data_IF_009821808360
#
_entry.id   IF_009821808360
#
_cell.length_a   1.000
_cell.length_b   1.000
_cell.length_c   1.000
_cell.angle_alpha   90.00
_cell.angle_beta   90.00
_cell.angle_gamma   90.00
#
_symmetry.space_group_name_H-M   'P 1'
#
loop_
_entity.id
_entity.type
_entity.pdbx_description
1 polymer ?
#
# COMPACT_ATOMS: atom_id res chain seq x y z
N UNK A 1 17.46 -26.22 -53.83
CA UNK A 1 17.87 -27.11 -52.86
C UNK A 1 17.91 -25.91 -51.70
N UNK A 2 17.18 -26.53 -50.52
CA UNK A 2 16.88 -25.57 -49.39
C UNK A 2 18.19 -25.98 -48.65
N UNK A 3 18.81 -24.87 -47.76
CA UNK A 3 18.55 -24.41 -46.68
C UNK A 3 19.60 -23.42 -46.41
N UNK A 4 19.66 -21.93 -45.74
CA UNK A 4 18.73 -22.26 -43.79
C UNK A 4 19.10 -21.81 -43.05
N UNK A 5 20.20 -21.21 -42.37
CA UNK A 5 21.13 -21.01 -41.83
C UNK A 5 20.22 -20.58 -40.20
N UNK A 6 19.96 -21.53 -38.80
CA UNK A 6 19.26 -21.23 -38.55
C UNK A 6 20.21 -20.82 -37.13
N UNK A 7 20.02 -20.30 -36.66
CA UNK A 7 20.74 -20.06 -35.03
C UNK A 7 20.29 -20.26 -34.11
N UNK A 8 20.77 -21.50 -33.64
CA UNK A 8 20.54 -22.29 -32.43
C UNK A 8 20.17 -21.68 -31.13
N UNK A 9 19.46 -21.37 -30.60
CA UNK A 9 19.03 -21.06 -28.95
C UNK A 9 19.51 -22.48 -28.02
N UNK A 10 20.69 -22.18 -27.21
CA UNK A 10 21.08 -23.29 -26.22
C UNK A 10 19.66 -23.45 -25.44
N UNK A 11 18.84 -24.47 -25.14
CA UNK A 11 18.55 -24.35 -24.26
C UNK A 11 19.57 -25.26 -22.96
N UNK A 12 19.52 -24.79 -22.08
CA UNK A 12 20.11 -24.39 -21.28
C UNK A 12 19.39 -25.96 -19.92
N UNK A 13 19.72 -27.23 -19.87
CA UNK A 13 18.94 -27.72 -19.50
C UNK A 13 19.19 -27.86 -17.83
N UNK A 14 18.41 -27.40 -16.60
CA UNK A 14 18.02 -27.10 -15.32
C UNK A 14 18.41 -28.50 -14.63
N UNK A 15 19.09 -29.21 -14.55
CA UNK A 15 19.84 -29.74 -13.23
C UNK A 15 19.24 -29.32 -12.45
N UNK A 16 18.56 -30.10 -11.43
CA UNK A 16 18.51 -29.65 -10.45
C UNK A 16 19.84 -30.05 -8.93
N UNK A 17 20.79 -29.44 -9.25
CA UNK A 17 21.60 -29.10 -7.48
C UNK A 17 20.75 -29.10 -6.71
N UNK A 18 20.40 -29.54 -5.96
CA UNK A 18 19.93 -29.64 -4.02
C UNK A 18 20.85 -29.28 -3.45
N UNK A 19 21.41 -27.61 -3.35
CA UNK A 19 21.91 -27.16 -1.95
C UNK A 19 22.08 -27.17 -1.00
N UNK A 20 22.37 -27.59 0.37
CA UNK A 20 21.59 -27.88 1.46
C UNK A 20 20.97 -26.99 1.99
N UNK A 21 19.95 -26.75 2.61
CA UNK A 21 19.53 -25.91 3.78
C UNK A 21 20.28 -24.94 4.51
N UNK A 22 20.70 -23.64 4.46
CA UNK A 22 21.40 -23.09 5.26
C UNK A 22 20.89 -21.55 5.66
N UNK A 23 20.67 -21.35 6.64
CA UNK A 23 20.58 -19.83 7.58
C UNK A 23 19.63 -19.03 6.88
N UNK A 24 18.24 -19.12 7.09
CA UNK A 24 17.18 -17.76 6.59
C UNK A 24 17.36 -16.65 6.13
N UNK A 25 18.00 -16.38 5.16
CA UNK A 25 18.20 -15.16 4.36
C UNK A 25 16.60 -14.62 4.30
N UNK A 26 16.32 -13.33 5.57
CA UNK A 26 14.94 -12.85 5.22
C UNK A 26 15.09 -12.11 3.58
N UNK A 27 14.46 -12.76 2.42
CA UNK A 27 14.45 -11.91 1.49
C UNK A 27 13.38 -11.09 0.97
N UNK A 28 12.13 -11.37 2.21
CA UNK A 28 11.02 -10.28 2.09
C UNK A 28 11.34 -9.49 3.28
N UNK A 29 10.62 -7.69 2.74
CA UNK A 29 11.02 -6.68 3.61
C UNK A 29 9.66 -6.48 4.33
N UNK A 30 8.44 -7.21 4.05
CA UNK A 30 7.04 -7.42 5.13
C UNK A 30 6.72 -9.10 5.17
N UNK A 31 5.96 -9.65 6.40
CA UNK A 31 5.66 -10.79 6.43
C UNK A 31 4.54 -11.56 4.96
N UNK A 32 5.27 -13.11 5.09
CA UNK A 32 5.21 -13.47 3.76
C UNK A 32 4.59 -15.07 4.62
N UNK A 33 4.32 -16.06 3.61
CA UNK A 33 3.95 -17.10 4.48
C UNK A 33 5.25 -18.09 4.51
N UNK A 34 6.08 -17.94 3.71
CA UNK A 34 7.67 -18.81 4.01
C UNK A 34 8.12 -17.96 5.56
N UNK A 35 8.01 -16.79 5.98
CA UNK A 35 8.56 -16.47 7.15
C UNK A 35 7.74 -16.40 8.00
N UNK A 36 6.27 -16.00 7.87
CA UNK A 36 5.13 -16.03 8.95
C UNK A 36 4.30 -17.39 8.23
N UNK A 37 4.35 -18.72 8.34
CA UNK A 37 2.85 -19.31 7.95
C UNK A 37 2.17 -19.24 8.87
N UNK A 38 2.10 -18.69 10.35
CA UNK A 38 0.96 -18.68 11.01
C UNK A 38 0.32 -17.67 10.73
N UNK A 39 0.63 -16.69 10.22
CA UNK A 39 -0.25 -15.26 9.66
C UNK A 39 -0.45 -15.35 8.29
N UNK A 40 0.28 -16.23 7.71
CA UNK A 40 0.09 -15.41 5.93
C UNK A 40 -0.16 -17.15 5.31
N UNK A 41 -1.22 -17.47 4.55
CA UNK A 41 -1.41 -19.00 3.94
C UNK A 41 -0.19 -18.69 2.89
N UNK A 42 -0.27 -19.78 2.14
CA UNK A 42 0.30 -19.99 0.97
C UNK A 42 -0.56 -19.54 0.03
N UNK A 43 -0.08 -18.90 -1.02
CA UNK A 43 -0.93 -17.73 -1.88
C UNK A 43 -1.80 -16.50 -1.66
N UNK A 44 -1.39 -16.45 -0.05
CA UNK A 44 -1.49 -14.87 0.28
C UNK A 44 -0.78 -14.11 0.38
N UNK A 45 -0.96 -12.65 0.36
CA UNK A 45 0.18 -11.72 0.39
C UNK A 45 -0.09 -10.81 1.51
N UNK A 46 -0.94 -10.99 2.10
CA UNK A 46 -1.48 -10.09 3.41
C UNK A 46 -2.39 -11.46 3.79
N UNK A 47 -2.29 -11.27 4.95
CA UNK A 47 -3.18 -12.87 5.99
C UNK A 47 -4.74 -12.15 5.16
N UNK A 48 -5.71 -13.63 5.29
CA UNK A 48 -7.21 -13.55 4.22
C UNK A 48 -7.08 -13.50 2.74
N UNK A 49 -5.91 -12.28 2.19
CA UNK A 49 -6.16 -11.73 0.89
C UNK A 49 -5.07 -12.57 0.02
N UNK A 50 -5.75 -13.43 -0.87
CA UNK A 50 -5.13 -14.62 -1.96
C UNK A 50 -4.33 -13.22 -3.03
N UNK A 51 -3.56 -14.07 -4.02
CA UNK A 51 -2.91 -13.34 -5.15
C UNK A 51 -3.94 -13.24 -6.34
N UNK A 52 -5.06 -14.12 -6.35
CA UNK A 52 -6.17 -14.59 -7.12
C UNK A 52 -7.53 -13.21 -6.80
N UNK A 53 -7.44 -13.14 -6.05
CA UNK A 53 -8.51 -11.38 -5.27
C UNK A 53 -7.70 -10.72 -5.56
N UNK A 54 -6.56 -10.23 -5.38
CA UNK A 54 -6.03 -9.08 -6.01
C UNK A 54 -5.54 -8.97 -7.21
N UNK A 55 -5.22 -10.36 -8.34
CA UNK A 55 -5.47 -10.12 -9.60
C UNK A 55 -7.16 -9.45 -10.31
N UNK A 56 -8.06 -10.75 -9.89
CA UNK A 56 -9.61 -9.76 -9.96
C UNK A 56 -9.83 -8.36 -9.72
N UNK A 57 -9.11 -7.71 -8.89
CA UNK A 57 -9.64 -6.27 -8.52
C UNK A 57 -8.96 -5.75 -9.90
N UNK A 58 -7.38 -6.03 -10.28
CA UNK A 58 -7.08 -5.53 -11.54
C UNK A 58 -7.49 -5.38 -12.96
N UNK A 59 -8.38 -6.70 -12.91
CA UNK A 59 -9.32 -6.95 -13.85
C UNK A 59 -10.53 -6.25 -13.84
N UNK A 60 -11.11 -6.00 -12.79
CA UNK A 60 -12.42 -4.99 -12.61
C UNK A 60 -12.04 -3.78 -12.58
N UNK A 61 -10.52 -3.26 -12.42
CA UNK A 61 -10.36 -2.14 -12.68
C UNK A 61 -9.80 -1.70 -14.39
N UNK A 62 -9.27 -2.53 -14.94
CA UNK A 62 -8.95 -2.55 -16.60
C UNK A 62 -10.72 -2.76 -17.12
N UNK A 63 -11.58 -3.91 -16.94
CA UNK A 63 -12.78 -3.87 -17.36
C UNK A 63 -13.83 -2.76 -17.15
N UNK A 64 -13.46 -1.60 -15.80
CA UNK A 64 -14.15 -0.65 -15.58
C UNK A 64 -13.98 0.25 -16.41
N UNK A 65 -12.68 0.70 -16.75
CA UNK A 65 -12.13 1.39 -17.51
C UNK A 65 -12.15 1.54 -19.16
N UNK A 66 -12.04 0.50 -19.61
CA UNK A 66 -12.41 0.04 -21.14
C UNK A 66 -14.14 0.23 -20.83
N UNK A 67 -14.84 -0.14 -20.50
CA UNK A 67 -16.43 0.37 -19.98
C UNK A 67 -16.47 1.59 -20.08
N UNK A 68 -15.55 2.52 -19.61
CA UNK A 68 -15.86 3.95 -19.52
C UNK A 68 -15.76 4.59 -21.11
N UNK A 69 -14.87 3.90 -21.36
CA UNK A 69 -14.11 4.63 -22.88
C UNK A 69 -14.74 3.61 -24.29
N UNK A 70 -15.46 2.73 -23.96
CA UNK A 70 -16.53 2.00 -25.04
C UNK A 70 -16.87 2.90 -26.53
N UNK A 71 -16.30 3.20 -27.44
CA UNK A 71 -16.75 3.77 -28.47
C UNK A 71 -15.48 4.41 -29.02
N UNK A 72 -14.58 4.86 -28.44
CA UNK A 72 -13.59 5.25 -28.66
C UNK A 72 -12.41 4.85 -30.03
N UNK A 73 -12.74 4.67 -30.57
CA UNK A 73 -11.04 3.88 -31.43
C UNK A 73 -10.02 3.87 -31.08
N UNK A 74 -9.38 5.01 -30.46
CA UNK A 74 -8.58 5.30 -29.73
C UNK A 74 -8.22 4.70 -27.83
N UNK A 75 -9.08 4.55 -27.57
CA UNK A 75 -8.82 4.27 -26.37
C UNK A 75 -8.97 2.78 -25.92
N UNK A 76 -8.11 2.31 -26.96
CA UNK A 76 -7.76 0.60 -26.66
C UNK A 76 -6.82 0.63 -25.87
N UNK A 77 -5.45 1.67 -25.71
CA UNK A 77 -3.99 1.14 -24.39
C UNK A 77 -5.04 2.31 -23.59
N UNK A 78 -4.64 1.34 -22.26
CA UNK A 78 -4.70 2.17 -20.96
C UNK A 78 -3.54 2.21 -20.02
N UNK A 79 -3.00 3.04 -19.40
CA UNK A 79 -1.76 2.96 -18.09
C UNK A 79 -2.19 3.47 -17.38
N UNK A 80 -2.19 2.85 -16.05
CA UNK A 80 -2.32 3.16 -14.84
C UNK A 80 -1.35 3.10 -13.83
N UNK A 81 -1.13 4.60 -13.14
CA UNK A 81 -0.14 4.69 -11.97
C UNK A 81 -0.45 5.05 -10.60
N UNK A 82 -0.30 4.32 -10.13
CA UNK A 82 -0.71 4.13 -8.41
C UNK A 82 0.99 4.35 -7.88
N UNK A 83 1.05 5.44 -7.33
CA UNK A 83 2.37 5.68 -6.45
C UNK A 83 1.97 5.18 -5.11
N UNK A 84 3.31 3.82 -4.07
CA UNK A 84 3.13 3.52 -3.24
C UNK A 84 2.80 5.26 -2.17
N UNK A 85 2.85 5.16 -0.43
CA UNK A 85 2.99 6.08 0.26
C UNK A 85 4.79 6.11 0.48
N UNK A 86 5.39 7.19 0.53
CA UNK A 86 6.57 7.28 1.60
C UNK A 86 6.74 7.60 3.25
N UNK A 87 7.86 6.72 3.45
CA UNK A 87 8.13 6.86 4.85
C UNK A 87 8.13 8.42 5.50
N UNK A 88 7.07 8.62 6.08
CA UNK A 88 6.56 10.04 6.73
C UNK A 88 7.45 10.24 8.50
N UNK A 89 8.50 11.14 8.80
CA UNK A 89 9.28 11.52 10.10
C UNK A 89 8.54 12.80 10.59
N UNK A 90 8.34 12.27 12.12
CA UNK A 90 8.18 13.14 13.33
C UNK A 90 9.23 14.09 13.40
N UNK A 91 10.31 13.87 13.48
CA UNK A 91 11.37 14.60 13.43
C UNK A 91 12.85 14.18 12.75
N UNK A 92 13.38 15.26 12.02
CA UNK A 92 14.79 14.50 11.29
C UNK A 92 14.98 13.16 11.01
N UNK A 93 15.18 12.45 12.00
CA UNK A 93 15.86 11.10 11.67
C UNK A 93 14.75 9.91 12.67
N UNK A 94 13.59 10.29 13.24
CA UNK A 94 12.08 9.39 13.71
C UNK A 94 11.22 9.19 12.89
N UNK A 95 11.68 8.00 12.21
CA UNK A 95 10.40 8.07 11.45
C UNK A 95 9.01 7.46 12.29
N UNK A 96 7.96 7.84 11.16
CA UNK A 96 6.66 7.24 11.70
C UNK A 96 6.49 6.09 11.62
N UNK A 97 5.63 4.99 12.15
CA UNK A 97 5.02 3.95 11.68
C UNK A 97 4.77 3.68 10.03
N UNK A 98 5.15 2.77 9.53
CA UNK A 98 5.27 3.14 7.45
C UNK A 98 3.49 2.93 7.62
N UNK A 99 2.67 3.50 7.03
CA UNK A 99 1.23 3.44 6.76
C UNK A 99 0.90 3.44 4.98
N UNK A 100 0.97 2.42 4.48
CA UNK A 100 0.83 2.30 3.19
C UNK A 100 -0.56 3.21 1.92
N UNK A 101 -0.33 3.90 0.98
CA UNK A 101 -1.35 4.21 0.51
C UNK A 101 -2.94 3.80 0.41
N UNK A 102 -3.63 3.35 0.69
CA UNK A 102 -5.10 3.05 0.67
C UNK A 102 -5.18 1.89 -0.84
N UNK A 103 -5.21 3.21 -1.76
CA UNK A 103 -5.52 2.82 -3.43
C UNK A 103 -4.41 1.56 -4.27
N UNK A 104 -3.14 1.71 -3.68
CA UNK A 104 -1.87 0.90 -3.80
C UNK A 104 -1.87 -0.65 -3.21
N UNK A 105 -2.28 -0.12 -1.94
CA UNK A 105 -2.55 -1.43 -1.09
C UNK A 105 -3.18 -2.20 -1.73
N UNK A 106 -4.99 -2.10 -2.12
CA UNK A 106 -6.24 -2.30 -2.69
C UNK A 106 -5.38 -3.17 -3.53
N UNK A 107 -4.77 -2.67 -4.96
CA UNK A 107 -4.36 -3.23 -5.89
C UNK A 107 -3.04 -4.26 -6.08
N UNK A 108 -2.67 -4.11 -5.22
CA UNK A 108 -1.06 -4.32 -4.80
C UNK A 108 -0.81 -5.75 -3.31
N UNK A 109 -1.16 -5.07 -2.46
CA UNK A 109 -1.22 -5.77 -1.19
C UNK A 109 0.28 -5.72 -0.59
N UNK A 110 1.15 -4.92 -1.42
CA UNK A 110 2.90 -4.70 -0.66
C UNK A 110 2.74 -3.38 -0.15
N UNK A 111 3.55 -3.81 1.39
CA UNK A 111 3.63 -2.74 2.40
C UNK A 111 5.72 -2.04 2.76
N UNK A 112 5.63 -2.05 1.28
CA UNK A 112 7.07 -1.30 1.38
C UNK A 112 6.56 0.15 0.98
N UNK A 113 6.96 0.98 1.60
CA UNK A 113 7.49 2.57 0.72
C UNK A 113 8.46 2.91 -0.73
N UNK A 114 8.63 3.61 -0.81
CA UNK A 114 9.01 4.32 -2.36
C UNK A 114 8.39 3.54 -3.13
N UNK A 115 7.97 3.07 -3.79
CA UNK A 115 7.03 1.53 -4.96
C UNK A 115 6.09 2.26 -5.73
N UNK A 116 6.17 1.46 -6.85
CA UNK A 116 5.13 2.55 -7.68
C UNK A 116 4.85 1.17 -8.62
N UNK A 117 3.02 1.35 -8.88
CA UNK A 117 2.83 -0.06 -9.26
C UNK A 117 2.32 0.78 -10.71
N UNK A 118 2.19 -0.28 -11.78
CA UNK A 118 2.00 0.01 -13.40
C UNK A 118 1.41 -0.77 -13.89
N UNK A 119 0.19 -0.52 -14.16
CA UNK A 119 -0.78 -1.27 -15.10
C UNK A 119 -1.15 -1.25 -16.46
N UNK A 120 -0.61 -1.69 -17.98
CA UNK A 120 -0.82 -1.41 -18.95
C UNK A 120 -1.74 -2.86 -19.60
N UNK A 121 -2.74 -2.02 -19.89
CA UNK A 121 -4.15 -2.53 -20.85
C UNK A 121 -3.83 -2.42 -22.15
N UNK A 122 -4.35 -3.82 -22.75
CA UNK A 122 -4.40 -3.59 -24.36
C UNK A 122 -5.87 -3.61 -24.16
N UNK A 123 -6.75 -2.97 -24.92
CA UNK A 123 -8.30 -3.14 -25.83
C UNK A 123 -8.76 -3.92 -26.50
N UNK A 124 -7.63 -5.57 -27.00
CA UNK A 124 -8.21 -5.93 -27.81
C UNK A 124 -9.92 -6.54 -27.61
N UNK A 125 -10.89 -7.15 -28.41
CA UNK A 125 -12.02 -7.55 -27.45
C UNK A 125 -11.57 -9.20 -26.91
N UNK A 126 -10.88 -9.77 -27.39
CA UNK A 126 -11.30 -11.11 -27.36
C UNK A 126 -10.40 -11.23 -25.75
N UNK A 127 -9.92 -10.55 -25.07
CA UNK A 127 -9.00 -10.71 -24.06
C UNK A 127 -9.32 -9.15 -22.60
N UNK A 128 -10.56 -9.08 -22.62
CA UNK A 128 -11.39 -8.52 -21.43
C UNK A 128 -10.70 -8.55 -19.83
N UNK A 129 -10.23 -7.34 -19.92
CA UNK A 129 -9.41 -7.27 -18.38
C UNK A 129 -8.27 -7.89 -18.32
N UNK A 130 -7.40 -8.73 -19.19
CA UNK A 130 -6.00 -9.17 -19.56
C UNK A 130 -5.15 -7.71 -19.35
N UNK A 131 -4.33 -7.86 -18.56
CA UNK A 131 -3.17 -6.79 -18.13
C UNK A 131 -2.00 -6.97 -17.92
N UNK A 132 -0.67 -6.06 -17.74
CA UNK A 132 0.94 -6.78 -17.52
C UNK A 132 0.56 -5.94 -16.01
N UNK A 133 0.54 -6.13 -15.26
CA UNK A 133 1.28 -5.37 -13.75
C UNK A 133 2.65 -5.12 -13.62
N UNK A 134 3.40 -4.61 -13.54
CA UNK A 134 4.71 -3.76 -13.59
C UNK A 134 4.75 -3.23 -11.83
N UNK A 135 5.66 -3.78 -11.19
CA UNK A 135 6.21 -3.36 -10.09
C UNK A 135 7.51 -2.86 -9.82
N UNK A 136 7.64 -1.15 -9.51
CA UNK A 136 8.44 -0.47 -9.33
C UNK A 136 9.25 -0.58 -7.46
N UNK A 137 10.12 -0.69 -7.19
CA UNK A 137 10.72 -0.85 -6.09
C UNK A 137 11.87 -0.43 -5.67
N UNK A 138 12.42 0.18 -4.83
CA UNK A 138 13.74 0.52 -4.19
C UNK A 138 14.34 -0.99 -4.59
N UNK A 139 15.80 -0.41 -4.92
CA UNK A 139 16.83 -1.73 -4.43
C UNK A 139 17.45 -1.83 -3.32
N UNK A 140 17.64 -3.42 -3.32
CA UNK A 140 18.31 -3.38 -2.02
C UNK A 140 19.47 -2.95 -1.48
N UNK A 141 19.62 -2.33 -0.21
CA UNK A 141 21.05 -1.27 0.23
C UNK A 141 21.33 -1.87 1.67
N UNK A 142 22.50 -2.83 2.03
CA UNK A 142 22.70 -3.58 3.02
C UNK A 142 23.06 -2.59 3.78
N UNK A 143 23.19 -1.25 3.78
CA UNK A 143 23.57 -0.01 4.71
C UNK A 143 22.29 0.59 5.12
N UNK A 144 20.97 0.78 4.33
CA UNK A 144 19.87 1.13 4.72
C UNK A 144 19.14 -0.24 5.57
N UNK A 145 19.23 -1.51 4.97
CA UNK A 145 18.76 -2.68 5.68
C UNK A 145 19.23 -2.83 6.92
N UNK A 146 19.83 -2.51 7.86
CA UNK A 146 20.42 -2.53 8.67
C UNK A 146 19.57 -1.62 10.00
N UNK A 147 19.09 -0.30 9.40
CA UNK A 147 18.22 0.42 10.23
C UNK A 147 16.79 0.24 9.96
N UNK A 148 16.41 0.44 8.46
CA UNK A 148 15.13 0.02 8.20
C UNK A 148 14.92 -1.09 8.35
N UNK A 149 15.27 -2.46 8.61
CA UNK A 149 14.51 -3.44 7.83
C UNK A 149 14.83 -4.09 6.46
N UNK A 150 14.80 -5.26 6.26
CA UNK A 150 15.40 -6.22 4.86
C UNK A 150 14.17 -5.23 3.82
N UNK A 151 14.72 -5.52 2.70
CA UNK A 151 12.93 -5.31 1.60
C UNK A 151 13.17 -6.04 0.61
N UNK A 152 12.37 -6.16 0.02
CA UNK A 152 12.29 -7.38 -0.45
C UNK A 152 13.29 -8.01 -2.24
N UNK A 153 13.12 -6.71 -2.56
CA UNK A 153 13.80 -5.95 -3.78
C UNK A 153 12.60 -6.75 -5.22
N UNK A 154 13.19 -6.43 -6.22
CA UNK A 154 12.54 -7.00 -7.53
C UNK A 154 11.85 -8.40 -7.49
N UNK A 155 12.86 -9.19 -7.00
CA UNK A 155 12.65 -10.65 -7.09
C UNK A 155 11.34 -11.55 -6.10
N UNK A 156 11.53 -10.69 -5.05
CA UNK A 156 10.61 -10.31 -3.29
C UNK A 156 9.20 -10.22 -3.73
N UNK A 157 9.56 -8.92 -4.61
CA UNK A 157 8.25 -8.39 -5.02
C UNK A 157 7.78 -9.46 -6.22
N UNK A 158 7.63 -9.74 -6.82
CA UNK A 158 7.48 -10.71 -7.83
C UNK A 158 6.52 -11.77 -7.10
N UNK A 159 7.74 -12.43 -6.05
CA UNK A 159 7.54 -13.77 -5.59
C UNK A 159 6.29 -13.79 -4.38
N UNK A 160 6.30 -12.60 -3.52
CA UNK A 160 5.19 -12.22 -2.93
C UNK A 160 3.93 -12.33 -3.75
N UNK A 161 3.96 -11.27 -4.48
CA UNK A 161 2.90 -10.20 -5.05
C UNK A 161 2.03 -10.91 -6.34
N UNK A 162 2.62 -11.99 -7.26
CA UNK A 162 2.37 -11.93 -8.34
C UNK A 162 1.69 -10.81 -9.28
N UNK A 163 2.96 -10.23 -9.56
CA UNK A 163 2.96 -9.10 -10.85
C UNK A 163 4.02 -9.93 -11.79
N UNK A 164 3.59 -9.53 -13.04
CA UNK A 164 3.77 -9.89 -14.40
C UNK A 164 5.82 -9.75 -14.49
N UNK A 165 5.85 -8.29 -13.66
CA UNK A 165 7.36 -8.12 -13.66
C UNK A 165 7.62 -7.63 -12.80
N UNK A 166 9.23 -6.88 -12.09
CA UNK A 166 9.68 -5.96 -11.20
C UNK A 166 10.48 -5.23 -11.66
N UNK A 167 10.88 -3.90 -11.15
CA UNK A 167 12.23 -3.35 -11.96
C UNK A 167 12.30 -2.46 -10.04
N UNK A 168 13.54 -1.80 -10.77
CA UNK A 168 14.15 -0.69 -9.54
C UNK A 168 13.67 0.35 -9.57
N UNK A 169 13.19 1.33 -8.75
CA UNK A 169 12.46 2.66 -8.50
C UNK A 169 12.98 3.40 -10.21
N UNK A 170 14.56 3.37 -9.66
CA UNK A 170 15.69 4.04 -10.66
C UNK A 170 15.32 4.11 -12.38
N UNK A 171 14.47 2.90 -12.71
CA UNK A 171 13.97 2.23 -14.36
C UNK A 171 12.82 3.05 -14.77
N UNK A 172 12.09 3.19 -13.62
CA UNK A 172 10.82 4.26 -14.10
C UNK A 172 10.51 5.05 -15.34
N UNK A 173 12.02 6.14 -14.80
CA UNK A 173 12.26 7.12 -15.77
C UNK A 173 12.36 6.49 -17.08
N UNK A 174 12.93 5.80 -17.56
CA UNK A 174 13.18 4.85 -19.16
C UNK A 174 12.28 3.82 -19.05
N UNK A 175 11.38 3.80 -18.60
CA UNK A 175 10.95 2.64 -18.76
C UNK A 175 9.48 3.60 -19.57
N UNK A 176 8.53 4.65 -18.62
CA UNK A 176 7.99 5.50 -18.83
C UNK A 176 8.36 6.41 -20.69
N UNK A 177 9.54 6.46 -20.41
CA UNK A 177 10.18 6.92 -21.94
C UNK A 177 10.18 6.00 -23.15
N UNK A 178 10.03 4.46 -22.83
CA UNK A 178 10.22 3.74 -23.88
C UNK A 178 8.73 3.56 -24.38
N UNK A 179 7.87 3.03 -23.21
CA UNK A 179 6.74 3.23 -23.10
C UNK A 179 6.07 4.59 -24.09
N UNK A 180 6.25 5.39 -23.51
CA UNK A 180 5.61 6.44 -24.18
C UNK A 180 6.05 6.90 -25.96
N UNK A 181 7.29 6.76 -26.06
CA UNK A 181 7.83 6.18 -27.88
C UNK A 181 7.17 4.99 -28.34
N UNK A 182 6.69 3.88 -27.75
CA UNK A 182 6.40 2.94 -28.17
C UNK A 182 4.73 3.26 -28.96
N UNK A 183 3.84 3.19 -27.49
CA UNK A 183 3.00 3.81 -27.64
C UNK A 183 2.27 5.33 -28.21
N UNK A 184 0.83 5.22 -28.66
CA UNK A 184 0.39 6.68 -29.20
C UNK A 184 -1.17 6.19 -28.80
N UNK A 185 -1.72 7.79 -28.04
CA UNK A 185 -3.48 8.02 -28.10
C UNK A 185 -3.91 6.88 -26.95
N UNK A 186 -2.86 6.57 -26.15
CA UNK A 186 -3.68 5.75 -24.58
C UNK A 186 -3.48 7.03 -23.70
N UNK A 187 -4.89 6.23 -22.72
CA UNK A 187 -5.64 7.49 -21.76
C UNK A 187 -4.54 6.65 -20.61
N UNK A 188 -4.10 7.92 -20.19
CA UNK A 188 -3.27 7.89 -18.91
C UNK A 188 -4.58 7.92 -17.85
N UNK A 189 -4.53 6.75 -16.62
CA UNK A 189 -5.10 6.81 -15.27
C UNK A 189 -3.72 7.57 -14.01
N UNK A 190 -4.08 8.67 -13.95
CA UNK A 190 -2.89 8.97 -12.73
C UNK A 190 -3.38 10.25 -11.81
N UNK A 191 -3.59 10.18 -10.97
CA UNK A 191 -4.11 11.32 -9.86
C UNK A 191 -3.21 12.85 -9.63
N UNK A 192 -2.60 13.37 -10.43
CA UNK A 192 -1.72 14.49 -11.16
C UNK A 192 -2.07 15.04 -10.00
N UNK A 193 -3.09 15.46 -9.63
CA UNK A 193 -3.97 16.97 -8.47
C UNK A 193 -3.21 16.75 -7.42
N UNK A 194 -3.01 15.57 -6.66
CA UNK A 194 -2.57 15.29 -5.47
C UNK A 194 -1.67 14.22 -5.18
N UNK A 195 -0.27 14.69 -5.66
CA UNK A 195 0.76 13.74 -6.26
C UNK A 195 1.32 13.16 -4.14
N UNK A 196 1.37 11.61 -3.98
CA UNK A 196 1.38 10.82 -2.87
C UNK A 196 3.32 11.17 -2.69
N UNK A 197 3.68 10.71 -3.88
CA UNK A 197 5.02 10.71 -3.89
C UNK A 197 5.74 11.89 -5.14
N UNK A 198 6.93 12.57 -4.52
CA UNK A 198 7.20 13.82 -5.47
C UNK A 198 7.72 13.43 -6.41
N UNK A 199 8.84 12.47 -5.60
CA UNK A 199 9.56 12.21 -7.08
C UNK A 199 9.31 11.40 -8.12
N UNK A 200 8.41 10.45 -8.01
CA UNK A 200 7.23 9.78 -8.93
C UNK A 200 6.94 10.76 -9.88
N UNK A 201 5.91 11.54 -8.58
CA UNK A 201 5.11 12.56 -9.54
C UNK A 201 6.21 13.56 -10.75
N UNK A 202 7.03 14.04 -10.14
CA UNK A 202 7.90 14.53 -11.10
C UNK A 202 8.68 13.70 -12.50
N UNK A 203 8.77 12.37 -12.02
CA UNK A 203 9.36 11.53 -13.21
C UNK A 203 8.28 11.44 -14.20
N UNK A 204 7.43 11.10 -13.75
CA UNK A 204 5.89 10.76 -15.01
C UNK A 204 5.32 12.23 -15.47
N UNK A 205 5.27 13.39 -15.26
CA UNK A 205 5.28 14.73 -15.60
C UNK A 205 6.29 14.74 -16.55
N UNK A 206 8.06 15.02 -16.64
CA UNK A 206 8.62 15.08 -17.48
C UNK A 206 8.66 14.01 -18.74
N UNK A 207 8.41 12.85 -18.23
CA UNK A 207 8.45 11.56 -19.44
C UNK A 207 7.11 10.94 -20.14
N UNK A 208 6.30 11.52 -19.25
CA UNK A 208 4.40 11.37 -20.08
C UNK A 208 4.13 12.29 -20.50
N UNK A 209 3.94 13.29 -19.17
CA UNK A 209 2.64 14.73 -19.50
C UNK A 209 3.12 15.93 -20.09
N UNK A 210 4.84 16.04 -20.23
CA UNK A 210 5.43 16.92 -21.30
C UNK A 210 4.92 16.56 -23.00
N UNK A 211 5.58 15.26 -23.25
CA UNK A 211 5.26 14.97 -24.47
C UNK A 211 4.07 15.02 -24.81
N UNK A 212 2.98 14.77 -24.30
CA UNK A 212 1.13 14.91 -24.75
C UNK A 212 1.23 13.88 -25.95
N UNK A 213 1.90 12.81 -25.72
CA UNK A 213 0.88 11.66 -26.88
C UNK A 213 -0.44 11.04 -26.17
N UNK A 214 -0.35 10.88 -25.36
CA UNK A 214 -1.37 10.32 -24.32
C UNK A 214 -2.90 10.70 -24.85
N UNK A 215 -3.70 10.07 -24.81
CA UNK A 215 -5.37 11.16 -25.47
C UNK A 215 -6.31 12.24 -24.52
N UNK A 216 -5.95 11.50 -22.99
CA UNK A 216 -6.18 12.44 -21.57
C UNK A 216 -5.61 11.89 -20.84
N UNK A 217 -5.63 12.18 -19.59
CA UNK A 217 -5.47 12.18 -18.39
C UNK A 217 -6.59 12.09 -17.11
N UNK A 218 -6.97 10.81 -16.76
CA UNK A 218 -8.37 10.70 -15.66
C UNK A 218 -7.60 10.48 -14.64
N UNK A 219 -8.35 10.36 -13.32
CA UNK A 219 -8.19 10.39 -11.69
C UNK A 219 -8.49 9.10 -11.65
N UNK A 220 -7.46 8.08 -11.49
CA UNK A 220 -7.16 6.79 -10.73
C UNK A 220 -8.50 6.62 -9.11
N UNK A 221 -8.63 7.88 -8.58
CA UNK A 221 -8.93 7.64 -7.24
C UNK A 221 -10.59 7.32 -7.67
N UNK A 222 -11.35 8.34 -8.61
CA UNK A 222 -12.25 7.92 -8.74
C UNK A 222 -12.84 6.34 -9.09
N UNK A 223 -11.75 5.66 -10.27
CA UNK A 223 -11.96 4.78 -10.43
C UNK A 223 -11.31 3.72 -9.55
N UNK A 224 -10.76 3.70 -8.62
CA UNK A 224 -10.37 2.98 -7.07
C UNK A 224 -11.81 3.05 -6.18
N UNK A 225 -11.92 3.93 -5.51
CA UNK A 225 -13.08 4.15 -4.61
C UNK A 225 -14.06 3.45 -5.30
N UNK A 226 -14.72 3.45 -6.54
CA UNK A 226 -15.75 3.17 -6.90
C UNK A 226 -15.84 1.32 -7.07
N UNK A 227 -14.27 0.97 -6.97
CA UNK A 227 -14.50 -0.33 -7.06
C UNK A 227 -14.35 -0.59 -5.16
N UNK A 228 -13.53 -0.26 -4.70
CA UNK A 228 -13.59 -0.01 -2.89
C UNK A 228 -15.13 -0.01 -2.66
N UNK A 229 -16.27 0.47 -2.90
CA UNK A 229 -17.45 0.40 -2.51
C UNK A 229 -18.05 -0.62 -2.48
N UNK A 230 -17.52 -1.79 -3.59
CA UNK A 230 -18.05 -3.08 -2.98
C UNK A 230 -17.24 -4.25 -2.43
N UNK A 231 -17.63 -4.38 -1.80
CA UNK A 231 -16.54 -5.60 -0.77
C UNK A 231 -16.48 -7.47 -0.97
N UNK A 232 -15.38 -7.40 -1.94
CA UNK A 232 -15.33 -8.91 -1.49
C UNK A 232 -15.45 -9.97 -0.15
N UNK A 233 -15.73 -11.09 -0.84
CA UNK A 233 -16.15 -12.15 0.44
C UNK A 233 -14.94 -11.98 1.60
N UNK A 234 -13.56 -12.44 1.26
CA UNK A 234 -12.59 -11.80 2.09
C UNK A 234 -12.24 -10.56 2.44
N UNK A 235 -13.13 -9.79 1.89
CA UNK A 235 -13.01 -8.12 2.85
C UNK A 235 -13.81 -8.28 3.80
N UNK A 236 -14.96 -8.73 3.60
CA UNK A 236 -16.41 -8.91 4.20
C UNK A 236 -15.62 -9.69 5.93
N UNK A 237 -15.19 -11.16 5.40
CA UNK A 237 -14.24 -11.64 6.76
C UNK A 237 -13.39 -10.72 7.58
N UNK A 238 -12.24 -9.96 6.95
CA UNK A 238 -11.74 -8.99 7.51
C UNK A 238 -11.96 -8.33 8.64
N UNK A 239 -13.27 -7.30 7.63
CA UNK A 239 -13.92 -6.44 8.52
C UNK A 239 -14.90 -7.34 9.82
N UNK A 240 -15.47 -8.33 9.40
CA UNK A 240 -15.83 -9.24 10.55
C UNK A 240 -14.88 -9.18 11.79
N UNK A 241 -14.03 -9.64 11.44
CA UNK A 241 -12.80 -9.92 12.39
C UNK A 241 -12.34 -8.35 13.49
N UNK A 242 -11.98 -7.58 12.63
CA UNK A 242 -12.14 -6.54 13.21
C UNK A 242 -12.95 -5.47 13.81
N UNK A 243 -14.20 -5.72 13.63
CA UNK A 243 -15.83 -5.43 14.56
C UNK A 243 -15.64 -6.53 15.53
N UNK A 244 -15.34 -7.91 15.61
CA UNK A 244 -15.28 -8.83 16.79
C UNK A 244 -14.25 -8.04 17.73
N UNK A 245 -12.79 -7.61 16.98
CA UNK A 245 -11.53 -7.29 17.99
C UNK A 245 -12.02 -6.25 18.59
N UNK A 246 -12.27 -5.54 18.17
CA UNK A 246 -13.01 -3.97 18.92
C UNK A 246 -14.07 -4.25 19.63
N UNK A 247 -15.23 -5.24 19.33
CA UNK A 247 -16.15 -5.56 20.34
C UNK A 247 -15.76 -6.21 21.53
N UNK A 248 -14.49 -6.89 21.55
CA UNK A 248 -13.74 -7.15 22.33
C UNK A 248 -12.87 -6.29 23.33
N UNK A 249 -12.41 -5.42 23.09
CA UNK A 249 -11.65 -4.80 23.44
C UNK A 249 -12.87 -3.14 24.77
N UNK A 250 -13.83 -3.55 23.63
CA UNK A 250 -14.64 -2.39 24.16
C UNK A 250 -15.08 -2.86 25.75
N UNK A 251 -15.78 -4.00 25.37
CA UNK A 251 -16.19 -5.05 27.03
C UNK A 251 -14.90 -4.77 28.00
N UNK A 252 -13.79 -5.55 27.59
CA UNK A 252 -12.83 -5.16 28.76
C UNK A 252 -12.59 -3.53 29.30
N UNK A 253 -12.82 -2.66 28.58
CA UNK A 253 -12.72 -1.30 29.05
C UNK A 253 -13.58 -0.98 29.57
N UNK A 254 -15.21 -1.46 29.42
CA UNK A 254 -16.43 -1.31 29.92
C UNK A 254 -15.93 -2.11 31.41
N UNK A 255 -15.05 -2.71 31.49
CA UNK A 255 -14.88 -4.13 32.96
C UNK A 255 -13.70 -3.27 33.61
N UNK A 256 -13.19 -2.69 33.10
CA UNK A 256 -11.96 -2.18 34.17
C UNK A 256 -12.70 -0.63 34.22
N UNK A 257 -13.55 0.29 33.70
CA UNK A 257 -14.17 1.36 34.29
C UNK A 257 -14.36 1.51 35.22
N UNK A 258 -13.87 2.82 36.12
CA UNK A 258 -14.06 3.06 37.52
C UNK A 258 -14.39 4.85 37.56
N UNK A 259 -15.13 4.97 38.45
CA UNK A 259 -15.14 6.68 38.65
C UNK A 259 -14.08 7.41 39.18
N UNK A 260 -13.72 8.28 38.44
CA UNK A 260 -12.97 9.34 39.01
C UNK A 260 -11.35 8.55 38.22
N UNK A 261 -11.31 7.84 36.74
CA UNK A 261 -10.27 7.76 36.17
C UNK A 261 -10.41 8.51 35.54
N UNK A 262 -9.17 9.57 35.45
CA UNK A 262 -8.96 10.79 34.26
C UNK A 262 -8.70 10.30 32.91
N UNK A 263 -9.56 11.15 32.48
CA UNK A 263 -9.17 10.89 30.58
C UNK A 263 -8.12 10.79 30.12
N UNK A 264 -6.34 11.32 30.97
CA UNK A 264 -5.33 11.41 30.35
C UNK A 264 -4.45 11.02 31.29
N UNK A 265 -4.97 10.86 32.66
CA UNK A 265 -4.05 9.88 33.17
C UNK A 265 -4.46 7.77 32.72
N UNK A 266 -5.76 7.60 32.59
CA UNK A 266 -5.72 6.69 30.78
C UNK A 266 -4.76 7.10 29.57
N UNK A 267 -3.35 8.21 30.18
CA UNK A 267 -2.60 8.23 29.06
C UNK A 267 -1.24 8.64 29.23
N UNK A 268 -0.62 8.69 30.83
CA UNK A 268 0.75 8.63 31.32
C UNK A 268 0.84 7.88 32.51
N UNK A 269 1.89 7.06 32.75
CA UNK A 269 2.54 6.45 34.15
C UNK A 269 2.05 6.69 35.01
N UNK A 270 2.13 5.34 36.21
CA UNK A 270 2.49 5.83 37.36
C UNK A 270 3.56 4.76 37.89
N UNK A 271 4.10 4.81 39.12
CA UNK A 271 5.48 4.13 39.47
C UNK A 271 5.82 2.25 39.29
N UNK A 272 4.11 1.75 38.25
CA UNK A 272 4.61 0.44 37.62
C UNK A 272 3.52 1.25 36.10
N UNK A 273 3.79 1.05 35.10
CA UNK A 273 2.65 1.67 34.43
C UNK A 273 1.09 0.79 33.97
N UNK A 274 0.23 1.69 34.56
CA UNK A 274 -0.99 1.07 34.00
C UNK A 274 -1.29 2.37 33.02
N UNK A 275 -1.43 2.17 31.62
CA UNK A 275 -1.34 3.11 30.73
C UNK A 275 -2.12 3.36 29.42
N UNK A 276 -1.85 4.50 29.10
CA UNK A 276 -3.20 4.38 27.36
C UNK A 276 -2.96 3.33 26.62
N UNK A 277 -1.46 2.73 26.32
CA UNK A 277 -1.37 1.03 25.61
C UNK A 277 -2.37 0.23 26.22
N UNK A 278 -2.95 -0.02 27.45
CA UNK A 278 -4.16 -0.84 27.49
C UNK A 278 -5.06 -0.99 26.20
N UNK A 279 -5.76 0.29 25.04
CA UNK A 279 -6.52 0.06 24.00
C UNK A 279 -5.74 0.18 22.66
N UNK A 280 -4.17 -0.38 22.88
CA UNK A 280 -3.78 -0.46 21.62
C UNK A 280 -2.40 -1.64 22.13
N UNK A 281 -2.05 -2.23 23.19
CA UNK A 281 -1.58 -3.43 23.69
C UNK A 281 -2.39 -4.57 23.85
N UNK A 282 -3.33 -3.63 25.34
CA UNK A 282 -4.59 -4.46 24.96
C UNK A 282 -5.64 -4.97 23.82
N UNK A 283 -5.91 -4.35 23.45
CA UNK A 283 -6.64 -4.83 21.97
C UNK A 283 -5.25 -5.25 20.87
N UNK A 284 -3.83 -4.70 21.01
CA UNK A 284 -2.58 -5.82 20.56
C UNK A 284 -2.25 -7.20 21.09
N UNK A 285 -2.47 -6.94 22.94
CA UNK A 285 -2.05 -8.11 23.15
C UNK A 285 -3.57 -9.30 23.00
N UNK A 286 -4.97 -8.89 22.97
CA UNK A 286 -6.04 -9.39 23.10
C UNK A 286 -5.70 -9.60 21.47
N UNK A 287 -5.29 -9.21 20.42
CA UNK A 287 -5.41 -9.55 19.36
C UNK A 287 -4.26 -10.78 18.91
N UNK A 288 -3.19 -9.91 19.52
CA UNK A 288 -1.81 -10.84 19.72
C UNK A 288 -1.99 -12.10 20.03
N UNK A 289 -3.01 -12.49 20.90
CA UNK A 289 -2.73 -13.53 21.58
C UNK A 289 -4.13 -14.95 21.12
N UNK A 290 -4.68 -13.92 20.12
CA UNK A 290 -5.88 -14.73 19.59
C UNK A 290 -5.48 -14.78 17.48
N UNK A 291 -5.21 -13.79 17.13
CA UNK A 291 -4.85 -13.42 16.17
C UNK A 291 -3.56 -13.32 15.97
N UNK A 292 -2.50 -13.79 15.95
CA UNK A 292 -1.17 -13.66 14.76
C UNK A 292 -1.64 -11.97 13.86
N UNK A 293 -1.33 -10.96 14.14
CA UNK A 293 -0.51 -9.61 13.57
C UNK A 293 0.22 -9.49 12.95
N UNK A 294 0.37 -8.16 11.75
CA UNK A 294 1.74 -8.09 11.36
C UNK A 294 2.21 -7.01 11.95
N UNK A 295 3.40 -6.84 12.26
CA UNK A 295 3.41 -5.13 13.00
C UNK A 295 3.10 -3.90 12.58
N UNK A 296 2.81 -4.08 11.66
CA UNK A 296 1.66 -2.90 10.61
C UNK A 296 0.54 -2.80 11.18
N UNK A 297 -0.17 -3.77 11.56
CA UNK A 297 -1.54 -3.98 12.26
C UNK A 297 -2.12 -3.34 13.73
N UNK A 298 -0.45 -2.91 14.56
CA UNK A 298 -1.12 -2.40 15.64
C UNK A 298 -1.40 -0.55 15.45
N UNK A 299 -2.03 -0.14 14.03
CA UNK A 299 -2.60 1.23 13.81
C UNK A 299 -3.92 1.30 14.20
N UNK A 300 -4.03 2.53 14.98
CA UNK A 300 -6.00 2.51 15.71
C UNK A 300 -6.36 3.62 13.86
N UNK A 301 -7.60 2.92 13.61
CA UNK A 301 -8.31 3.87 12.36
C UNK A 301 -7.84 5.31 12.14
N UNK A 302 -8.82 5.87 13.59
CA UNK A 302 -8.40 7.31 13.85
C UNK A 302 -8.25 7.34 15.19
N UNK A 303 -7.94 8.75 15.47
CA UNK A 303 -7.96 8.79 16.75
C UNK A 303 -9.13 8.87 17.91
N UNK A 304 -8.56 7.93 19.08
CA UNK A 304 -10.04 7.59 19.94
C UNK A 304 -10.48 8.68 20.58
N UNK A 305 -11.76 8.43 20.13
CA UNK A 305 -12.67 9.83 20.90
C UNK A 305 -13.71 9.22 21.57
N UNK A 306 -13.30 7.84 22.49
CA UNK A 306 -13.61 6.96 23.48
C UNK A 306 -13.82 7.44 24.50
N UNK A 307 -13.04 8.43 25.07
CA UNK A 307 -12.52 8.61 26.51
C UNK A 307 -13.28 9.73 26.97
N UNK A 308 -13.95 10.67 26.16
CA UNK A 308 -15.08 11.66 26.31
C UNK A 308 -15.65 11.94 27.87
N UNK A 309 -15.54 11.75 28.58
CA UNK A 309 -16.68 12.02 29.48
C UNK A 309 -17.87 13.66 29.46
N UNK A 310 -18.62 13.48 30.42
CA UNK A 310 -19.95 14.18 30.21
C UNK A 310 -19.46 16.27 29.72
N UNK A 311 -19.01 16.73 30.20
CA UNK A 311 -18.69 17.57 29.85
C UNK A 311 -18.03 17.99 28.18
N UNK A 312 -16.87 17.23 27.94
CA UNK A 312 -16.27 16.93 26.55
C UNK A 312 -17.36 15.78 25.96
N UNK A 313 -18.08 15.34 25.79
CA UNK A 313 -18.92 14.74 24.90
C UNK A 313 -19.89 15.98 24.17
N UNK A 314 -19.54 17.18 24.49
CA UNK A 314 -19.75 18.57 24.16
C UNK A 314 -19.06 18.97 23.03
N UNK A 315 -18.20 18.57 23.21
CA UNK A 315 -16.90 19.20 22.66
C UNK A 315 -16.44 18.60 21.03
N UNK A 316 -17.70 17.54 20.73
CA UNK A 316 -17.61 16.54 19.38
C UNK A 316 -17.26 17.63 18.12
N UNK A 317 -17.50 18.94 18.29
CA UNK A 317 -17.25 19.75 17.24
C UNK A 317 -15.61 20.07 17.39
N UNK A 318 -15.18 20.59 17.96
CA UNK A 318 -13.88 21.15 18.31
C UNK A 318 -12.55 20.27 17.65
N UNK A 319 -13.09 18.84 18.13
CA UNK A 319 -11.17 18.04 17.82
C UNK A 319 -11.52 17.60 16.42
N UNK A 320 -12.68 17.63 15.90
CA UNK A 320 -13.07 17.06 14.38
C UNK A 320 -12.88 18.35 13.74
N UNK A 321 -12.97 19.97 13.56
CA UNK A 321 -12.36 20.98 13.19
C UNK A 321 -10.86 21.12 13.58
N UNK A 322 -10.42 21.00 14.32
CA UNK A 322 -9.01 20.92 14.72
C UNK A 322 -8.04 20.06 13.76
N UNK A 323 -8.85 18.43 13.72
CA UNK A 323 -7.59 17.53 12.55
C UNK A 323 -7.87 18.14 11.46
N UNK A 324 -9.20 18.64 10.83
CA UNK A 324 -9.79 19.04 9.71
C UNK A 324 -8.80 20.35 9.23
N UNK A 325 -8.52 21.12 10.46
CA UNK A 325 -7.62 22.32 10.19
C UNK A 325 -6.25 22.56 9.84
N UNK A 326 -5.36 21.31 11.33
CA UNK A 326 -3.89 20.98 10.96
C UNK A 326 -3.91 20.07 10.02
N UNK A 327 -4.40 19.64 9.17
CA UNK A 327 -4.38 18.98 8.03
C UNK A 327 -4.51 19.68 6.60
N UNK A 328 -4.95 21.04 7.05
CA UNK A 328 -4.81 22.23 5.63
C UNK A 328 -4.18 23.30 6.22
N UNK A 329 -3.01 23.58 6.63
CA UNK A 329 -2.25 24.56 7.55
C UNK A 329 -0.66 23.76 7.68
N UNK A 330 0.07 23.92 6.79
CA UNK A 330 1.24 23.50 7.08
C UNK A 330 2.16 24.49 7.84
N UNK A 331 2.30 23.87 8.87
CA UNK A 331 2.95 24.75 10.03
C UNK A 331 4.46 25.02 9.99
N UNK A 332 4.40 26.21 8.82
CA UNK A 332 5.64 26.89 8.99
C UNK A 332 5.36 28.34 9.80
N UNK A 333 6.17 28.66 10.62
CA UNK A 333 6.05 29.76 11.16
C UNK A 333 5.28 30.42 12.63
N UNK A 334 5.09 29.85 13.63
CA UNK A 334 4.75 30.32 15.16
C UNK A 334 5.70 29.94 15.73
N UNK A 335 6.54 29.87 16.32
CA UNK A 335 7.59 29.98 17.12
C UNK A 335 8.75 31.20 16.44
N UNK A 336 8.00 32.63 16.75
CA UNK A 336 9.28 33.61 17.26
C UNK A 336 8.08 34.79 17.77
N UNK A 337 9.15 35.58 18.41
CA UNK A 337 8.65 37.11 19.30
C UNK A 337 7.35 36.89 20.09
N UNK A 338 7.78 36.15 21.75
CA UNK A 338 7.37 36.82 22.65
C UNK A 338 8.40 37.04 23.88
N UNK A 339 9.90 37.62 23.88
CA UNK A 339 10.35 38.23 24.63
C UNK A 339 10.67 39.54 24.40
N UNK A 340 9.92 40.28 25.52
CA UNK A 340 10.17 41.80 25.98
C UNK A 340 8.64 41.86 27.21
#
# INVERSE_FOLDING_TARGET
MVSGKAVIMKVISFRRLFLPFTSHVRYFGQPAAQTHPHLIAEGEVTPGISRKEIYTRRCKLVTTALDMFKGMKSAYCHLFIFPSATTQFMTNDIPYVFRQNSDFLYFKRFQEPDSLLLIEASGNKSSRGEHIANLFVPRKDPAKELWNGPRSGTEGAIALTGVDGAFNSNELEKYLHHYNKTHKDFVLWYNHAKPIHQEFHNQVLGQVLHDKRYKCVENTAALAHRLRVLKSQPEILLIQQSITIACESFIEVMKFSKPQHIEVVGHKRHSVPCCPIIFSEQFGSIVSSRVTLSPQDSVVPFPSILLASSPNLKLFHDLIVTTKFISKLGFSSFLDSRTT
#
